data_IF_223169309523
#
_entry.id   IF_223169309523
#
_cell.length_a   1.000
_cell.length_b   1.000
_cell.length_c   1.000
_cell.angle_alpha   90.00
_cell.angle_beta   90.00
_cell.angle_gamma   90.00
#
_symmetry.space_group_name_H-M   'P 1'
#
loop_
_entity.id
_entity.type
_entity.pdbx_description
1 polymer ?
#
# COMPACT_ATOMS: atom_id res chain seq x y z
N UNK A 1 -56.82 26.58 11.64
CA UNK A 1 -55.75 26.30 11.96
C UNK A 1 -55.06 24.97 11.73
N UNK A 2 -54.15 24.69 11.05
CA UNK A 2 -52.99 23.64 10.64
C UNK A 2 -51.93 23.80 11.05
N UNK A 3 -51.27 22.65 11.99
CA UNK A 3 -50.39 22.41 12.56
C UNK A 3 -49.64 21.89 11.12
N UNK A 4 -48.03 22.34 10.66
CA UNK A 4 -47.70 21.57 10.05
C UNK A 4 -46.76 20.88 10.57
N UNK A 5 -46.59 19.56 10.74
CA UNK A 5 -45.78 18.88 11.24
C UNK A 5 -44.43 19.11 10.77
N UNK A 6 -43.12 19.26 11.46
CA UNK A 6 -41.69 19.16 10.65
C UNK A 6 -40.96 18.10 10.98
N UNK A 7 -41.14 16.81 10.22
CA UNK A 7 -40.47 16.09 10.56
C UNK A 7 -38.94 15.56 10.06
N UNK A 8 -37.96 16.20 11.57
CA UNK A 8 -36.72 16.22 11.40
C UNK A 8 -36.25 14.61 10.80
N UNK A 9 -35.72 14.41 9.89
CA UNK A 9 -34.72 13.20 9.24
C UNK A 9 -34.00 13.04 10.13
N UNK A 10 -33.05 12.64 10.79
CA UNK A 10 -31.85 12.55 11.46
C UNK A 10 -31.42 11.57 9.88
N UNK A 11 -30.48 11.97 9.64
CA UNK A 11 -28.90 10.85 8.25
C UNK A 11 -28.52 10.62 9.94
N UNK A 12 -28.32 9.67 9.94
CA UNK A 12 -27.63 8.81 10.55
C UNK A 12 -26.10 8.41 9.86
N UNK A 13 -25.50 9.00 9.65
CA UNK A 13 -24.19 8.80 9.19
C UNK A 13 -23.59 7.58 9.87
N UNK A 14 -24.19 6.48 9.23
CA UNK A 14 -23.16 4.86 9.45
C UNK A 14 -21.87 5.02 8.59
N UNK A 15 -20.69 5.68 9.33
CA UNK A 15 -19.62 4.97 8.61
C UNK A 15 -19.33 3.73 8.34
N UNK A 16 -19.05 3.72 6.84
CA UNK A 16 -18.63 2.24 7.04
C UNK A 16 -17.43 2.15 7.64
N UNK A 17 -17.81 0.91 8.65
CA UNK A 17 -17.04 -0.01 9.17
C UNK A 17 -16.24 -0.18 7.89
N UNK A 18 -14.97 -0.94 7.47
CA UNK A 18 -14.51 -0.93 6.10
C UNK A 18 -14.00 -2.72 6.76
N UNK A 19 -14.86 -3.66 6.53
CA UNK A 19 -14.84 -5.22 6.48
C UNK A 19 -13.81 -6.09 5.63
N UNK A 20 -12.34 -4.69 5.52
CA UNK A 20 -11.56 -5.38 4.33
C UNK A 20 -10.77 -6.29 4.62
N UNK A 21 -10.90 -6.58 5.74
CA UNK A 21 -9.84 -8.04 6.23
C UNK A 21 -11.01 -9.35 5.22
N UNK A 22 -12.04 -9.48 4.95
CA UNK A 22 -12.56 -10.77 4.66
C UNK A 22 -12.67 -10.93 3.24
N UNK A 23 -13.49 -9.64 2.67
CA UNK A 23 -13.75 -9.51 0.97
C UNK A 23 -12.84 -9.84 0.29
N UNK A 24 -11.33 -9.30 0.76
CA UNK A 24 -10.05 -9.27 -0.31
C UNK A 24 -9.95 -10.77 -0.38
N UNK A 25 -10.05 -12.34 0.65
CA UNK A 25 -10.08 -13.35 0.69
C UNK A 25 -10.71 -13.91 -0.04
N UNK A 26 -11.81 -13.63 -0.36
CA UNK A 26 -13.32 -14.07 -0.99
C UNK A 26 -12.99 -13.74 -2.72
N UNK A 27 -12.34 -12.37 -2.80
CA UNK A 27 -11.95 -12.50 -4.74
C UNK A 27 -10.76 -12.98 -4.93
N UNK A 28 -9.79 -13.71 -4.41
CA UNK A 28 -8.90 -14.44 -4.71
C UNK A 28 -9.72 -16.06 -5.55
N UNK A 29 -9.29 -16.08 -6.95
CA UNK A 29 -9.97 -17.46 -7.45
C UNK A 29 -9.59 -18.68 -6.61
N UNK A 30 -10.42 -19.61 -6.17
CA UNK A 30 -10.03 -20.87 -5.42
C UNK A 30 -9.42 -22.04 -6.85
N UNK A 31 -8.18 -21.62 -6.35
CA UNK A 31 -7.45 -22.90 -7.02
C UNK A 31 -6.98 -23.79 -6.41
N UNK A 32 -7.98 -25.29 -6.26
CA UNK A 32 -6.79 -26.43 -5.72
C UNK A 32 -6.05 -27.12 -4.73
N UNK A 33 -6.65 -27.78 -4.36
CA UNK A 33 -6.25 -28.32 -2.93
C UNK A 33 -4.85 -28.69 -2.75
N UNK A 34 -3.72 -28.52 -3.33
CA UNK A 34 -2.55 -29.13 -3.70
C UNK A 34 -1.40 -27.77 -3.17
N UNK A 35 -2.07 -26.87 -2.19
CA UNK A 35 -0.92 -25.89 -1.72
C UNK A 35 -1.01 -25.23 -0.50
N UNK A 36 -0.64 -26.01 0.41
CA UNK A 36 -1.40 -25.10 2.18
C UNK A 36 0.20 -24.68 1.96
N UNK A 37 1.16 -24.41 1.51
CA UNK A 37 2.32 -23.63 1.83
C UNK A 37 1.81 -22.44 1.44
N UNK A 38 1.33 -21.80 1.04
CA UNK A 38 0.86 -20.87 0.23
C UNK A 38 -0.23 -19.47 1.07
N UNK A 39 -0.92 -20.13 2.60
CA UNK A 39 -1.60 -19.74 2.79
C UNK A 39 -0.83 -18.92 4.29
N UNK A 40 0.52 -19.14 4.36
CA UNK A 40 0.87 -18.10 5.44
C UNK A 40 2.16 -17.69 5.34
N UNK A 41 3.12 -16.67 5.31
CA UNK A 41 4.30 -16.01 5.05
C UNK A 41 4.78 -16.82 5.33
N UNK A 42 6.32 -17.01 4.76
CA UNK A 42 7.87 -17.82 5.74
C UNK A 42 8.10 -16.80 7.04
N UNK A 43 8.51 -17.23 8.30
CA UNK A 43 8.42 -16.85 8.94
C UNK A 43 9.57 -15.27 9.24
N UNK A 44 10.87 -15.49 8.73
CA UNK A 44 11.63 -14.34 8.19
C UNK A 44 10.72 -13.29 7.65
N UNK A 45 9.79 -13.33 6.89
CA UNK A 45 9.30 -12.42 6.29
C UNK A 45 7.90 -11.87 7.23
N UNK A 46 7.79 -12.74 7.76
CA UNK A 46 6.56 -12.36 9.25
C UNK A 46 6.71 -10.82 10.10
N UNK A 47 7.57 -11.20 10.31
CA UNK A 47 8.45 -9.49 11.28
C UNK A 47 8.18 -8.03 10.11
N UNK A 48 9.16 -8.55 8.84
CA UNK A 48 8.16 -7.86 8.11
C UNK A 48 7.30 -6.82 7.41
N UNK A 49 6.33 -7.69 7.72
CA UNK A 49 4.95 -7.97 6.92
C UNK A 49 4.22 -7.20 8.19
N UNK A 50 4.33 -7.38 8.95
CA UNK A 50 3.59 -6.83 10.61
C UNK A 50 4.02 -5.62 10.86
N UNK A 51 5.33 -5.09 10.51
CA UNK A 51 6.28 -3.82 11.31
C UNK A 51 5.17 -2.25 10.82
N UNK A 52 5.03 -1.77 11.86
CA UNK A 52 4.27 0.05 11.70
C UNK A 52 4.96 1.05 11.54
N UNK A 53 6.78 0.69 11.75
CA UNK A 53 7.39 1.52 11.89
C UNK A 53 7.98 1.97 10.34
N UNK A 54 8.95 2.43 10.19
CA UNK A 54 9.56 2.91 9.23
C UNK A 54 10.80 2.26 8.84
N UNK A 55 9.92 0.87 7.83
CA UNK A 55 10.77 0.05 6.93
C UNK A 55 12.17 0.50 6.55
N UNK A 56 12.91 1.17 5.94
CA UNK A 56 13.84 2.18 5.12
C UNK A 56 14.77 1.85 6.85
N UNK A 57 14.50 2.66 7.49
CA UNK A 57 15.14 2.38 8.68
C UNK A 57 15.31 1.13 9.61
N UNK A 58 14.74 0.28 9.20
CA UNK A 58 14.80 -1.01 9.55
C UNK A 58 15.68 -1.54 9.08
N UNK A 59 15.49 -1.56 7.64
CA UNK A 59 16.19 -1.97 7.38
C UNK A 59 18.02 -1.15 7.11
N UNK A 60 18.13 -0.05 7.06
CA UNK A 60 19.33 0.17 7.61
C UNK A 60 20.06 -0.03 8.73
N UNK A 61 18.78 -0.25 10.08
CA UNK A 61 19.77 -0.35 11.22
C UNK A 61 20.38 -2.36 11.08
N UNK A 62 19.95 -3.35 10.23
CA UNK A 62 19.97 -4.26 9.82
C UNK A 62 20.99 -4.70 9.14
N UNK A 63 20.98 -3.97 7.90
CA UNK A 63 22.15 -4.01 6.81
C UNK A 63 22.96 -3.10 6.80
N UNK A 64 22.65 -2.24 7.17
CA UNK A 64 23.92 -0.77 7.49
C UNK A 64 23.67 0.15 6.18
N UNK A 65 22.67 -0.32 5.71
CA UNK A 65 22.59 0.32 4.34
C UNK A 65 20.92 0.21 3.89
N UNK A 66 20.29 1.46 3.42
CA UNK A 66 19.09 1.52 3.14
C UNK A 66 18.98 2.18 1.24
N UNK A 67 19.17 1.99 0.66
CA UNK A 67 18.78 2.97 -0.72
C UNK A 67 17.69 3.41 -1.34
N UNK A 68 16.98 3.96 -1.67
CA UNK A 68 15.80 4.54 -2.56
C UNK A 68 16.21 4.46 -3.93
N UNK A 69 15.52 4.09 -5.04
CA UNK A 69 15.50 4.14 -6.13
C UNK A 69 14.07 4.48 -6.53
N UNK A 70 13.72 6.22 -7.28
CA UNK A 70 12.84 6.09 -7.65
C UNK A 70 12.41 5.49 -9.25
N UNK A 71 11.70 4.94 -9.58
CA UNK A 71 11.30 3.89 -11.05
C UNK A 71 10.76 4.94 -11.64
N UNK A 72 9.59 5.17 -11.51
CA UNK A 72 8.74 6.18 -12.14
C UNK A 72 8.03 7.11 -11.05
N UNK A 73 7.06 8.01 -11.95
CA UNK A 73 6.18 9.23 -11.19
C UNK A 73 5.27 9.64 -12.16
N UNK A 74 3.83 9.17 -12.10
CA UNK A 74 3.03 9.18 -13.18
C UNK A 74 1.76 9.26 -13.03
N UNK A 75 1.37 10.45 -13.53
CA UNK A 75 -0.64 10.45 -13.30
C UNK A 75 -0.88 9.64 -14.61
N UNK A 76 -2.63 8.71 -13.79
CA UNK A 76 -3.03 8.13 -14.47
C UNK A 76 -4.00 7.83 -14.49
N UNK A 77 -5.22 7.68 -15.67
CA UNK A 77 -6.44 7.52 -14.76
C UNK A 77 -6.78 6.09 -14.13
N UNK A 78 -7.58 6.04 -12.56
CA UNK A 78 -7.64 4.79 -12.11
C UNK A 78 -8.16 3.49 -12.95
N UNK A 79 -7.61 2.11 -12.85
CA UNK A 79 -7.66 1.21 -13.43
C UNK A 79 -8.30 0.04 -12.57
N UNK A 80 -8.50 -1.03 -13.09
CA UNK A 80 -9.37 -2.00 -12.65
C UNK A 80 -8.65 -2.38 -11.13
N UNK A 81 -7.47 -2.44 -10.89
CA UNK A 81 -6.96 -2.98 -9.62
C UNK A 81 -7.25 -1.65 -8.27
N UNK A 82 -6.85 -0.34 -8.72
CA UNK A 82 -7.56 0.56 -7.98
C UNK A 82 -9.12 0.34 -7.59
N UNK A 83 -9.76 0.13 -8.44
CA UNK A 83 -11.00 0.43 -8.10
C UNK A 83 -11.51 -0.96 -6.96
N UNK A 84 -10.88 -2.14 -7.43
CA UNK A 84 -11.73 -3.63 -7.05
C UNK A 84 -11.02 -3.12 -5.90
N UNK A 85 -9.43 -3.21 -5.10
CA UNK A 85 -8.80 -3.14 -4.37
C UNK A 85 -9.08 -2.05 -3.12
N UNK A 86 -8.74 -0.49 -3.77
CA UNK A 86 -8.50 0.63 -2.93
C UNK A 86 -10.25 1.06 -3.49
N UNK A 87 -10.91 0.16 -3.83
CA UNK A 87 -12.19 1.06 -3.89
C UNK A 87 -12.34 2.57 -4.38
N UNK A 88 -11.58 3.03 -4.84
CA UNK A 88 -11.43 4.41 -5.98
C UNK A 88 -12.66 4.46 -6.61
N UNK A 89 -12.59 5.53 -7.24
CA UNK A 89 -13.78 5.98 -7.88
C UNK A 89 -13.04 6.13 -9.23
N UNK A 90 -13.54 6.34 -10.23
CA UNK A 90 -12.81 6.87 -12.07
C UNK A 90 -12.22 8.22 -11.62
N UNK A 91 -10.97 8.61 -11.23
CA UNK A 91 -9.91 9.94 -11.41
C UNK A 91 -9.32 9.84 -11.72
N UNK A 92 -8.27 10.85 -11.50
CA UNK A 92 -6.58 10.85 -12.23
C UNK A 92 -5.81 10.24 -10.60
N UNK A 93 -5.17 9.59 -10.47
CA UNK A 93 -4.04 9.00 -9.66
C UNK A 93 -2.67 8.95 -9.75
N UNK A 94 -1.45 9.76 -8.94
CA UNK A 94 -0.35 9.79 -9.04
C UNK A 94 0.44 8.13 -8.96
N UNK A 95 0.58 7.43 -9.62
CA UNK A 95 1.39 6.51 -9.50
C UNK A 95 3.35 6.33 -9.03
N UNK A 96 3.38 6.24 -7.92
CA UNK A 96 4.77 6.43 -7.78
C UNK A 96 5.53 5.37 -7.03
N UNK A 97 6.10 4.77 -8.17
CA UNK A 97 7.00 3.67 -8.25
C UNK A 97 7.96 3.44 -7.62
N UNK A 98 9.02 2.65 -6.61
CA UNK A 98 10.36 2.73 -6.38
C UNK A 98 10.65 1.12 -6.23
N UNK A 99 11.81 1.28 -5.85
CA UNK A 99 12.62 0.15 -5.36
C UNK A 99 13.42 0.96 -4.24
N UNK A 100 13.11 -0.21 -3.24
CA UNK A 100 14.61 0.26 -1.61
C UNK A 100 15.62 -1.25 -2.00
N UNK A 101 17.00 -0.73 -1.98
CA UNK A 101 17.91 -1.60 -2.09
C UNK A 101 18.76 -1.84 -0.92
N UNK A 102 19.22 -2.88 -0.57
CA UNK A 102 20.59 -3.06 0.60
C UNK A 102 21.60 -3.80 -0.52
N UNK A 103 23.21 -2.91 -0.18
CA UNK A 103 24.00 -3.58 -0.85
C UNK A 103 23.93 -4.40 -2.45
N UNK A 104 23.10 -3.77 -3.26
CA UNK A 104 22.78 -3.57 -4.08
C UNK A 104 21.59 -4.60 -5.05
N UNK A 105 20.82 -5.12 -3.61
CA UNK A 105 20.27 -6.38 -3.68
C UNK A 105 19.19 -5.00 -3.53
N UNK A 106 17.92 -5.95 -4.22
CA UNK A 106 16.29 -5.46 -4.18
C UNK A 106 15.50 -6.05 -2.75
N UNK A 107 15.09 -4.86 -2.48
CA UNK A 107 14.15 -6.01 -0.58
C UNK A 107 13.19 -5.52 -0.82
N UNK A 108 12.19 -4.56 -1.12
CA UNK A 108 10.88 -4.38 -1.75
C UNK A 108 10.86 -3.52 -3.12
N UNK A 109 9.72 -3.52 -3.67
CA UNK A 109 9.61 -2.86 -4.63
C UNK A 109 8.15 -2.15 -3.70
N UNK A 110 7.32 -0.59 -4.02
CA UNK A 110 6.46 -0.33 -3.63
C UNK A 110 6.09 1.07 -4.47
N UNK A 111 5.05 0.62 -4.82
CA UNK A 111 3.55 1.74 -4.98
C UNK A 111 3.03 2.52 -3.70
N UNK A 112 3.43 3.89 -4.14
CA UNK A 112 2.40 4.81 -3.55
C UNK A 112 1.74 5.15 -4.48
N UNK A 113 -0.03 5.73 -4.63
CA UNK A 113 -1.19 5.36 -4.86
C UNK A 113 -1.28 6.99 -4.31
N UNK A 114 -1.49 8.16 -5.27
CA UNK A 114 -2.53 9.34 -4.28
C UNK A 114 -3.40 10.03 -5.52
N UNK A 115 -4.51 9.31 -4.86
CA UNK A 115 -5.80 9.83 -5.55
C UNK A 115 -5.47 11.67 -5.98
N UNK A 116 -6.00 12.08 -7.27
CA UNK A 116 -5.47 13.50 -7.41
C UNK A 116 -6.25 14.62 -6.49
N UNK A 117 -7.58 14.00 -6.03
CA UNK A 117 -8.19 15.08 -4.82
C UNK A 117 -7.26 15.11 -3.49
N UNK A 118 -6.63 14.19 -3.13
CA UNK A 118 -5.91 14.04 -1.69
C UNK A 118 -4.00 14.68 -2.11
N UNK A 119 -3.68 14.38 -3.40
CA UNK A 119 -2.60 14.74 -3.92
C UNK A 119 -2.84 17.09 -3.97
N UNK A 120 -3.67 16.94 -4.59
CA UNK A 120 -3.97 18.64 -4.68
C UNK A 120 -4.53 19.21 -3.40
N UNK A 121 -5.35 19.03 -2.70
CA UNK A 121 -5.94 19.52 -1.25
C UNK A 121 -4.46 19.59 -0.55
N UNK A 122 -3.32 18.72 -0.37
CA UNK A 122 -1.93 18.63 0.11
C UNK A 122 -0.80 19.00 -0.02
N UNK A 123 -0.87 19.65 -1.45
CA UNK A 123 -0.10 20.00 -2.31
C UNK A 123 1.41 20.30 -1.80
N UNK A 124 1.10 21.22 -1.26
CA UNK A 124 2.44 21.70 0.03
C UNK A 124 3.24 20.47 0.93
N UNK A 125 2.61 19.67 1.22
CA UNK A 125 2.81 18.07 1.56
C UNK A 125 3.61 17.43 0.54
N UNK A 126 2.76 16.73 -0.15
CA UNK A 126 3.42 15.88 -0.88
C UNK A 126 4.15 16.34 -2.14
N UNK A 127 4.64 17.86 -2.38
CA UNK A 127 5.69 18.21 -3.33
C UNK A 127 6.54 17.91 -2.96
N UNK A 128 6.56 17.59 -1.32
CA UNK A 128 8.10 17.38 -0.94
C UNK A 128 8.80 15.72 -1.45
N UNK A 129 8.00 14.78 -1.78
CA UNK A 129 8.34 13.84 -2.62
C UNK A 129 9.45 14.06 -3.70
N UNK A 130 9.54 15.03 -3.80
CA UNK A 130 10.69 15.36 -5.18
C UNK A 130 11.88 15.35 -4.92
N UNK A 131 11.99 15.34 -3.49
CA UNK A 131 13.53 16.06 -2.39
C UNK A 131 13.47 14.80 -1.63
N UNK A 132 12.60 13.73 -1.21
CA UNK A 132 12.47 13.17 0.15
C UNK A 132 11.49 11.81 -0.11
N UNK A 133 12.23 11.08 0.71
CA UNK A 133 11.57 9.38 0.95
C UNK A 133 10.22 10.10 1.56
N UNK A 134 8.83 9.35 1.09
CA UNK A 134 7.81 8.76 1.40
C UNK A 134 7.93 8.84 3.24
N UNK A 135 8.65 7.93 3.55
CA UNK A 135 8.74 7.70 5.03
C UNK A 135 9.00 8.85 5.83
N UNK A 136 10.24 9.37 5.24
CA UNK A 136 10.03 10.68 6.10
C UNK A 136 8.76 11.73 6.49
N UNK A 137 8.19 12.00 5.53
CA UNK A 137 6.60 12.35 5.54
C UNK A 137 5.27 12.07 6.36
N UNK A 138 5.47 10.50 6.05
CA UNK A 138 4.60 9.51 7.44
C UNK A 138 4.84 9.40 8.87
N UNK A 139 6.41 9.44 8.90
CA UNK A 139 6.79 9.22 10.67
C UNK A 139 6.88 10.44 11.02
N UNK A 140 7.42 11.44 9.91
CA UNK A 140 7.70 12.74 11.04
C UNK A 140 6.53 14.58 10.67
N UNK A 141 5.53 13.77 10.36
CA UNK A 141 4.39 14.62 9.90
C UNK A 141 2.81 14.51 10.77
N UNK A 142 2.78 15.00 11.98
CA UNK A 142 1.46 14.32 12.93
C UNK A 142 0.55 14.37 12.40
N UNK A 143 0.15 14.98 10.66
CA UNK A 143 -1.26 15.15 10.13
C UNK A 143 -1.85 13.83 9.35
N UNK A 144 -0.35 12.44 9.62
CA UNK A 144 -0.22 11.66 8.20
C UNK A 144 -0.74 10.47 9.65
N UNK A 145 -1.90 9.68 9.68
CA UNK A 145 -2.05 8.74 10.33
C UNK A 145 -2.18 7.10 9.79
N UNK A 146 -1.66 6.18 9.54
CA UNK A 146 -2.04 4.89 8.97
C UNK A 146 -3.01 4.20 9.70
N UNK A 147 -3.80 4.39 8.70
CA UNK A 147 -5.56 3.60 9.35
C UNK A 147 -5.69 1.87 9.31
N UNK A 148 -4.76 1.57 8.37
CA UNK A 148 -4.73 0.31 8.10
C UNK A 148 -3.54 -0.86 7.88
N UNK A 149 -3.51 -1.38 8.02
CA UNK A 149 -2.04 -2.40 7.73
C UNK A 149 -2.59 -3.77 7.00
N UNK A 150 -2.69 -3.85 6.08
CA UNK A 150 -2.95 -5.80 5.65
C UNK A 150 -1.62 -6.44 4.80
N UNK A 151 -1.52 -7.54 4.92
CA UNK A 151 -0.99 -8.37 4.19
C UNK A 151 -1.53 -9.50 3.71
N UNK A 152 -0.99 -10.16 2.15
CA UNK A 152 -1.57 -10.97 1.43
C UNK A 152 -0.60 -11.56 0.25
N UNK A 153 -0.13 -12.84 -0.22
CA UNK A 153 0.57 -13.62 -0.80
C UNK A 153 -0.23 -12.79 -2.60
N UNK A 154 1.31 -12.91 -3.91
CA UNK A 154 0.61 -12.81 -5.09
C UNK A 154 1.46 -13.64 -5.79
N UNK A 155 0.81 -14.35 -6.68
CA UNK A 155 1.77 -14.66 -7.47
C UNK A 155 1.81 -14.09 -9.14
N UNK A 156 2.65 -14.93 -9.47
CA UNK A 156 2.72 -14.15 -11.12
C UNK A 156 1.60 -13.86 -11.83
N UNK A 157 0.38 -14.83 -12.21
CA UNK A 157 -1.11 -14.05 -11.96
C UNK A 157 -1.02 -12.89 -11.61
N UNK A 158 -0.86 -12.44 -11.07
CA UNK A 158 -1.64 -11.28 -10.27
C UNK A 158 -0.84 -10.29 -10.23
N UNK A 159 -1.99 -9.16 -10.49
CA UNK A 159 -1.72 -8.02 -11.36
C UNK A 159 -0.62 -7.25 -10.81
N UNK A 160 -0.25 -7.03 -9.38
CA UNK A 160 0.64 -6.44 -8.79
C UNK A 160 2.31 -6.96 -9.12
N UNK A 161 2.11 -8.50 -9.25
CA UNK A 161 3.61 -8.93 -10.03
C UNK A 161 3.83 -8.33 -11.32
N UNK A 162 3.14 -7.98 -11.91
CA UNK A 162 3.27 -6.99 -13.36
C UNK A 162 4.04 -5.49 -13.20
N UNK A 163 4.09 -4.87 -11.83
CA UNK A 163 4.10 -3.77 -11.93
C UNK A 163 5.76 -3.58 -11.50
N UNK A 164 6.60 -5.06 -11.13
CA UNK A 164 7.82 -5.10 -10.84
C UNK A 164 8.77 -5.09 -12.22
N UNK A 165 9.78 -3.95 -11.84
CA UNK A 165 10.42 -3.86 -12.87
C UNK A 165 11.49 -5.26 -13.55
N UNK A 166 11.23 -5.50 -14.92
CA UNK A 166 11.80 -6.96 -15.53
C UNK A 166 13.45 -7.44 -14.91
N UNK A 167 13.86 -6.41 -14.36
CA UNK A 167 15.95 -6.90 -14.25
C UNK A 167 15.30 -7.34 -12.22
N UNK A 168 14.05 -7.43 -11.60
CA UNK A 168 14.20 -8.04 -10.14
C UNK A 168 13.65 -9.55 -10.86
N UNK A 169 14.95 -10.68 -10.26
CA UNK A 169 14.64 -11.80 -10.47
C UNK A 169 14.00 -12.05 -8.83
N UNK A 170 12.54 -12.87 -9.65
CA UNK A 170 11.55 -12.94 -8.41
C UNK A 170 11.42 -14.90 -8.58
N UNK A 171 12.35 -15.21 -9.36
CA UNK A 171 12.50 -17.13 -9.19
C UNK A 171 11.12 -17.37 -9.41
N UNK A 172 9.48 -16.75 -9.85
CA UNK A 172 8.25 -16.81 -10.09
C UNK A 172 7.66 -17.61 -8.41
N UNK A 173 8.47 -16.93 -7.47
CA UNK A 173 8.20 -17.49 -6.45
C UNK A 173 6.62 -16.61 -6.02
N UNK A 174 5.84 -17.36 -4.98
CA UNK A 174 5.14 -16.54 -4.28
C UNK A 174 5.53 -15.27 -3.53
N UNK A 175 5.23 -13.76 -4.03
CA UNK A 175 5.69 -12.73 -2.96
C UNK A 175 4.50 -12.52 -2.00
N UNK A 176 5.02 -11.36 -0.97
CA UNK A 176 3.93 -11.04 -0.26
C UNK A 176 4.12 -9.30 -0.26
N UNK A 177 2.54 -8.88 -0.10
CA UNK A 177 2.40 -7.50 0.17
C UNK A 177 2.23 -7.20 1.08
N UNK A 178 2.28 -6.16 1.42
CA UNK A 178 1.92 -5.18 2.58
C UNK A 178 1.15 -4.12 1.75
N UNK A 179 -0.43 -3.73 2.24
CA UNK A 179 -1.03 -2.51 1.76
C UNK A 179 -1.65 -2.00 3.18
N UNK A 180 -0.82 -0.13 2.59
CA UNK A 180 -1.24 0.68 3.95
C UNK A 180 -2.01 1.33 3.53
N UNK A 181 -3.18 1.78 4.68
CA UNK A 181 -4.34 3.02 3.78
C UNK A 181 -3.67 3.99 4.70
N UNK A 182 -3.37 5.23 4.31
CA UNK A 182 -3.26 6.75 5.09
C UNK A 182 -3.97 7.66 5.17
N UNK A 183 -4.24 8.45 6.51
CA UNK A 183 -5.04 9.43 6.17
C UNK A 183 -4.38 10.73 6.11
N UNK A 184 -4.75 11.78 5.37
CA UNK A 184 -4.02 12.72 6.01
C UNK A 184 -4.89 13.77 6.56
N UNK A 185 -4.73 14.62 7.36
CA UNK A 185 -5.29 16.14 8.30
C UNK A 185 -6.94 15.23 8.41
N UNK A 186 -7.11 13.96 8.61
CA UNK A 186 -8.21 13.20 9.23
C UNK A 186 -9.60 13.17 7.95
N UNK A 187 -9.35 13.83 6.75
CA UNK A 187 -10.00 13.43 5.65
C UNK A 187 -9.46 12.48 4.63
N UNK A 188 -8.54 12.92 4.01
CA UNK A 188 -8.27 12.12 2.42
C UNK A 188 -7.17 11.18 2.60
N UNK A 189 -7.75 10.27 1.87
CA UNK A 189 -7.01 9.25 1.70
C UNK A 189 -5.25 9.18 0.42
N UNK A 190 -4.13 7.65 0.56
CA UNK A 190 -3.70 7.84 0.11
C UNK A 190 -3.07 6.74 0.64
N UNK A 191 -2.50 5.66 -0.05
CA UNK A 191 -1.81 4.15 -0.01
C UNK A 191 -0.42 3.91 -0.67
N UNK A 192 -0.11 2.87 0.10
CA UNK A 192 1.12 2.51 0.00
C UNK A 192 1.26 1.16 -0.29
N UNK A 193 1.06 0.31 -0.98
CA UNK A 193 1.43 -1.08 -1.94
C UNK A 193 3.16 -1.27 -1.48
N UNK A 194 3.55 -2.12 -1.06
CA UNK A 194 5.24 -3.15 -0.40
C UNK A 194 5.09 -3.98 -0.89
N UNK A 195 5.68 -4.69 -2.13
CA UNK A 195 5.81 -5.95 -2.70
C UNK A 195 7.37 -6.42 -2.06
N UNK A 196 7.41 -7.31 -1.27
CA UNK A 196 8.44 -7.97 -0.05
C UNK A 196 9.25 -8.56 -1.10
N UNK A 197 10.41 -8.85 -1.11
CA UNK A 197 11.40 -9.14 -2.21
C UNK A 197 12.59 -10.48 -1.49
N UNK A 198 12.87 -11.49 -1.74
CA UNK A 198 13.49 -12.40 -1.42
C UNK A 198 14.81 -12.28 -0.73
N UNK A 199 15.31 -11.12 -0.73
CA UNK A 199 16.56 -10.56 -0.25
C UNK A 199 16.59 -10.37 0.88
N UNK A 200 15.18 -10.05 1.48
CA UNK A 200 14.74 -9.48 2.95
C UNK A 200 15.13 -10.67 4.20
N UNK A 201 15.39 -12.01 3.54
CA UNK A 201 15.58 -12.99 3.88
C UNK A 201 16.75 -13.11 4.68
N UNK A 202 17.88 -12.54 4.37
CA UNK A 202 19.31 -12.16 4.82
C UNK A 202 19.02 -11.31 6.43
N UNK A 203 18.38 -10.39 6.14
CA UNK A 203 18.09 -9.25 6.91
C UNK A 203 16.49 -9.48 8.40
N UNK A 204 16.45 -10.75 8.33
CA UNK A 204 15.63 -10.83 9.16
C UNK A 204 15.75 -11.00 10.67
#
# INVERSE_FOLDING_TARGET
MNLVGIVFLTFILSSPKMAFSQELLDVMPSNSESDQSMTHPPQYLLSWLTYTGYMSERLRDKSGEAVLQVIQQTWEPTNTWDHQVLSLPEEQVLHRDIVTLAWEQPCWFARTIFPQTTYQTHLDLFHRLDHEPLGNLIFHTESIKRLNLCHYPITAESPEYAWLPKTIDTHQQVLWVRLSTFQVQDAELFYLVEILLPALEQYS
#
